data_IF_278518149989
#
_entry.id   IF_278518149989
#
_cell.length_a   1.000
_cell.length_b   1.000
_cell.length_c   1.000
_cell.angle_alpha   90.00
_cell.angle_beta   90.00
_cell.angle_gamma   90.00
#
_symmetry.space_group_name_H-M   'P 1'
#
loop_
_entity.id
_entity.type
_entity.pdbx_description
1 polymer ?
#
# COMPACT_ATOMS: atom_id res chain seq x y z
N UNK A 1 7.72 1.11 21.91
CA UNK A 1 6.25 1.76 21.94
C UNK A 1 5.45 1.44 23.03
N UNK A 2 5.49 0.36 23.62
CA UNK A 2 4.60 0.14 24.59
C UNK A 2 5.17 0.21 25.87
N UNK A 3 6.32 0.66 25.92
CA UNK A 3 6.75 1.28 27.76
C UNK A 3 6.85 2.69 27.50
N UNK A 4 6.30 3.69 26.38
CA UNK A 4 5.60 4.90 26.65
C UNK A 4 4.29 5.16 26.26
N UNK A 5 3.48 4.44 25.09
CA UNK A 5 2.07 4.32 24.73
C UNK A 5 1.51 2.76 24.99
N UNK A 6 0.60 2.65 26.11
CA UNK A 6 0.34 1.17 27.10
C UNK A 6 -1.03 1.06 25.76
N UNK A 7 -1.58 1.92 25.34
CA UNK A 7 -2.54 1.69 23.95
C UNK A 7 -2.36 2.82 23.02
N UNK A 8 -2.63 2.14 21.70
CA UNK A 8 -2.93 3.10 20.96
C UNK A 8 -4.38 2.99 19.38
N UNK A 9 -4.47 3.65 18.61
CA UNK A 9 -5.89 3.91 17.68
C UNK A 9 -5.35 3.53 16.74
N UNK A 10 -3.94 2.97 16.25
CA UNK A 10 -3.72 2.39 14.86
C UNK A 10 -2.18 2.99 14.18
N UNK A 11 -2.01 2.15 13.30
CA UNK A 11 -0.85 2.33 12.82
C UNK A 11 -0.92 2.48 11.02
N UNK A 12 -0.21 3.06 10.44
CA UNK A 12 0.27 3.29 8.95
C UNK A 12 1.27 2.22 8.51
N UNK A 13 1.07 1.44 7.87
CA UNK A 13 2.00 0.59 7.44
C UNK A 13 2.56 1.26 5.81
N UNK A 14 3.47 1.78 5.84
CA UNK A 14 4.51 2.42 4.48
C UNK A 14 5.71 1.95 4.34
N UNK A 15 5.54 0.48 4.54
CA UNK A 15 7.20 -0.39 4.01
C UNK A 15 6.80 -0.98 2.91
N UNK A 16 8.14 -0.91 1.77
CA UNK A 16 7.92 -1.50 0.77
C UNK A 16 9.65 -1.69 0.43
N UNK A 17 9.99 -2.72 0.38
CA UNK A 17 11.21 -3.22 -0.89
C UNK A 17 11.46 -4.63 -1.38
N UNK A 18 12.25 -4.06 -2.82
CA UNK A 18 12.67 -5.77 -3.00
C UNK A 18 13.89 -5.39 -3.85
N UNK A 19 14.77 -6.28 -4.04
CA UNK A 19 16.00 -5.97 -4.85
C UNK A 19 16.31 -5.37 -6.38
N UNK A 20 16.81 -4.76 -6.43
CA UNK A 20 16.81 -4.03 -8.02
C UNK A 20 16.75 -4.83 -8.91
N UNK A 21 17.29 -6.40 -9.04
CA UNK A 21 17.51 -6.87 -10.22
C UNK A 21 15.78 -7.58 -10.24
N UNK A 22 14.90 -7.42 -9.31
CA UNK A 22 13.93 -8.24 -9.30
C UNK A 22 12.88 -7.22 -10.00
N UNK A 23 12.71 -6.15 -10.15
CA UNK A 23 11.80 -4.72 -10.46
C UNK A 23 12.25 -4.46 -12.09
N UNK A 24 14.19 -4.62 -12.13
CA UNK A 24 14.43 -3.74 -13.14
C UNK A 24 14.14 -5.03 -14.61
N UNK A 25 14.15 -4.01 -15.81
CA UNK A 25 14.08 -5.04 -17.32
C UNK A 25 12.88 -6.21 -17.22
N UNK A 26 13.08 -6.84 -17.45
CA UNK A 26 12.02 -7.97 -17.82
C UNK A 26 11.55 -8.98 -16.91
N UNK A 27 10.73 -9.19 -16.85
CA UNK A 27 9.97 -10.29 -15.34
C UNK A 27 10.70 -11.14 -15.28
N UNK A 28 10.93 -12.21 -16.10
CA UNK A 28 11.79 -13.31 -16.26
C UNK A 28 12.73 -13.33 -16.18
N UNK A 29 13.89 -12.29 -16.30
CA UNK A 29 15.60 -12.28 -16.09
C UNK A 29 15.47 -11.37 -14.70
N UNK A 30 14.63 -11.04 -14.11
CA UNK A 30 14.78 -10.63 -12.58
C UNK A 30 14.39 -11.37 -11.93
N UNK A 31 13.42 -12.93 -12.07
CA UNK A 31 13.02 -13.63 -11.08
C UNK A 31 13.76 -14.50 -10.80
N UNK A 32 14.02 -14.77 -8.85
CA UNK A 32 15.26 -15.63 -8.52
C UNK A 32 13.74 -15.56 -6.94
N UNK A 33 14.04 -16.92 -6.90
CA UNK A 33 13.42 -17.20 -5.34
C UNK A 33 13.86 -16.34 -4.27
N UNK A 34 15.33 -16.10 -4.02
CA UNK A 34 15.66 -15.37 -3.19
C UNK A 34 14.96 -13.94 -3.30
N UNK A 35 15.19 -13.24 -4.24
CA UNK A 35 14.63 -12.00 -4.51
C UNK A 35 13.21 -12.05 -4.26
N UNK A 36 12.23 -12.75 -5.17
CA UNK A 36 10.96 -12.91 -4.53
C UNK A 36 10.05 -13.54 -2.97
N UNK A 37 11.14 -14.09 -2.43
CA UNK A 37 11.29 -14.06 -0.95
C UNK A 37 11.42 -12.61 -0.33
N UNK A 38 12.61 -11.93 -0.34
CA UNK A 38 12.71 -10.76 0.27
C UNK A 38 11.74 -9.65 -0.41
N UNK A 39 11.13 -9.94 -1.40
CA UNK A 39 10.24 -8.85 -1.61
C UNK A 39 8.82 -9.11 -0.97
N UNK A 40 8.60 -10.23 -0.90
CA UNK A 40 7.38 -10.75 -0.30
C UNK A 40 7.54 -10.82 1.67
N UNK A 41 8.18 -10.55 2.18
CA UNK A 41 9.08 -10.60 3.89
C UNK A 41 8.70 -9.33 3.89
N UNK A 42 9.51 -8.23 3.37
CA UNK A 42 9.37 -6.77 3.42
C UNK A 42 8.05 -6.74 3.33
N UNK A 43 7.58 -6.57 2.01
CA UNK A 43 6.79 -5.76 1.40
C UNK A 43 4.83 -6.12 1.61
N UNK A 44 4.79 -7.27 1.69
CA UNK A 44 3.81 -7.96 1.98
C UNK A 44 3.78 -8.84 3.63
N UNK A 45 4.34 -9.32 3.88
CA UNK A 45 4.32 -10.30 5.35
C UNK A 45 4.42 -9.32 6.11
N UNK A 46 5.36 -8.09 6.23
CA UNK A 46 5.44 -7.55 7.31
C UNK A 46 3.93 -6.31 7.78
N UNK A 47 3.40 -6.41 7.26
CA UNK A 47 2.02 -5.60 7.34
C UNK A 47 0.96 -6.83 8.56
N UNK A 48 0.38 -7.69 8.23
CA UNK A 48 0.14 -8.49 8.77
C UNK A 48 0.40 -9.01 10.20
N UNK A 49 2.07 -8.92 10.06
CA UNK A 49 2.97 -9.35 11.04
C UNK A 49 2.93 -8.17 12.27
N UNK A 50 2.88 -6.82 11.86
CA UNK A 50 2.67 -5.86 12.69
C UNK A 50 1.59 -5.47 12.98
N UNK A 51 0.27 -6.18 12.57
CA UNK A 51 -1.01 -6.05 12.97
C UNK A 51 -1.36 -6.83 14.28
N UNK A 52 -0.36 -8.22 13.99
CA UNK A 52 -0.51 -9.30 15.36
C UNK A 52 0.13 -9.04 16.30
N UNK A 53 1.67 -8.37 16.00
CA UNK A 53 2.06 -8.02 17.36
C UNK A 53 1.11 -6.33 17.87
N UNK A 54 0.78 -5.63 17.17
CA UNK A 54 -0.02 -4.55 17.71
C UNK A 54 -1.26 -5.01 18.11
N UNK A 55 -1.70 -5.99 17.91
CA UNK A 55 -3.34 -6.34 18.60
C UNK A 55 -3.46 -6.58 20.23
N UNK A 56 -2.37 -6.41 21.04
CA UNK A 56 -2.70 -6.73 22.48
C UNK A 56 -2.86 -4.75 22.82
N UNK A 57 -2.14 -3.74 21.85
CA UNK A 57 -2.45 -2.57 22.14
C UNK A 57 -3.41 -1.53 22.09
N UNK A 58 -3.75 -2.35 20.79
CA UNK A 58 -4.73 -1.45 20.01
C UNK A 58 -6.53 -1.33 21.04
N UNK A 59 -6.61 -0.14 20.83
CA UNK A 59 -7.43 -0.03 21.10
C UNK A 59 -8.91 -0.01 20.35
N UNK A 60 -10.33 -0.10 21.09
CA UNK A 60 -11.37 -0.55 20.29
C UNK A 60 -11.47 0.64 19.30
N UNK A 61 -12.22 -0.06 18.09
CA UNK A 61 -12.68 1.07 16.61
C UNK A 61 -11.08 1.62 16.24
N UNK A 62 -9.93 0.91 16.75
CA UNK A 62 -8.78 0.80 16.04
C UNK A 62 -8.75 0.75 14.52
N UNK A 63 -8.29 1.33 13.65
CA UNK A 63 -7.63 1.53 12.11
C UNK A 63 -6.21 0.60 11.86
N UNK A 64 -5.88 0.16 11.10
CA UNK A 64 -4.64 -0.49 10.89
C UNK A 64 -4.74 0.38 8.84
N UNK A 65 -3.65 0.66 8.36
CA UNK A 65 -3.96 0.56 7.30
C UNK A 65 -2.53 0.44 5.97
N UNK A 66 -2.53 0.10 5.21
CA UNK A 66 -1.00 0.59 4.31
C UNK A 66 -1.45 0.95 3.20
N UNK A 67 0.07 1.33 2.65
CA UNK A 67 0.24 1.47 1.49
C UNK A 67 0.44 0.84 0.20
N UNK A 68 -0.13 0.47 -0.98
CA UNK A 68 -0.05 -0.04 -1.92
C UNK A 68 0.10 0.57 -3.78
N UNK A 69 -0.25 -0.02 -4.31
CA UNK A 69 0.39 0.78 -6.18
C UNK A 69 -0.60 -0.45 -7.22
N UNK A 70 -1.31 0.48 -8.15
CA UNK A 70 -1.81 0.01 -9.06
C UNK A 70 -0.73 -1.18 -9.74
N UNK A 71 0.44 -1.65 -9.31
CA UNK A 71 1.00 -2.71 -10.07
C UNK A 71 0.65 -3.78 -9.20
N UNK A 72 -0.10 -3.96 -8.20
CA UNK A 72 -0.91 -4.97 -7.97
C UNK A 72 -1.75 -5.56 -8.72
N UNK A 73 -2.63 -4.78 -9.22
CA UNK A 73 -3.57 -5.28 -10.41
C UNK A 73 -3.51 -4.96 -11.61
N UNK A 74 -2.48 -4.39 -11.80
CA UNK A 74 -2.17 -3.96 -13.70
C UNK A 74 -0.63 -4.53 -13.67
N UNK A 75 -0.11 -5.44 -14.88
CA UNK A 75 1.36 -5.13 -14.91
C UNK A 75 2.13 -3.32 -14.95
N UNK A 76 2.54 -3.06 -14.72
CA UNK A 76 3.47 -1.85 -14.69
C UNK A 76 5.26 -2.10 -14.81
N UNK A 77 5.66 -1.66 -16.07
CA UNK A 77 6.95 -1.89 -16.71
C UNK A 77 7.68 -1.90 -15.34
N UNK A 78 9.36 -2.06 -15.28
CA UNK A 78 9.83 -2.19 -14.31
C UNK A 78 9.66 -2.03 -12.67
N UNK A 79 8.52 -2.86 -12.81
CA UNK A 79 7.89 -3.28 -11.30
C UNK A 79 7.43 -4.57 -10.68
N UNK A 80 7.53 -5.78 -11.41
CA UNK A 80 7.62 -7.19 -12.01
C UNK A 80 7.43 -7.40 -10.19
N UNK A 81 8.46 -8.49 -9.47
CA UNK A 81 8.21 -8.83 -8.85
C UNK A 81 7.27 -8.30 -7.44
N UNK A 82 7.62 -6.87 -7.72
CA UNK A 82 7.06 -5.85 -6.38
C UNK A 82 5.87 -5.76 -6.81
N UNK A 83 5.44 -6.23 -7.85
CA UNK A 83 3.80 -6.04 -8.14
C UNK A 83 3.19 -7.13 -7.76
N UNK A 84 3.67 -8.43 -7.72
CA UNK A 84 3.23 -9.56 -6.89
C UNK A 84 3.27 -9.40 -5.62
N UNK A 85 4.36 -8.93 -4.51
CA UNK A 85 4.11 -8.55 -3.17
C UNK A 85 2.67 -7.90 -2.90
N UNK A 86 2.86 -6.53 -3.57
CA UNK A 86 1.63 -5.96 -3.56
C UNK A 86 0.19 -6.49 -3.82
N UNK A 87 -0.13 -7.29 -4.59
CA UNK A 87 -0.62 -7.93 -4.98
C UNK A 87 -1.29 -8.91 -3.63
N UNK A 88 -0.05 -9.52 -2.86
CA UNK A 88 -0.42 -10.80 -2.06
C UNK A 88 -0.77 -9.49 -0.58
N UNK A 89 -0.36 -8.37 -0.40
CA UNK A 89 -0.38 -7.25 0.19
C UNK A 89 -1.77 -7.14 0.62
N UNK A 90 -2.27 -6.59 -0.41
CA UNK A 90 -3.75 -6.27 -0.77
C UNK A 90 -4.81 -7.56 -0.37
N UNK A 91 -4.31 -8.70 -1.37
CA UNK A 91 -5.30 -9.80 -0.41
C UNK A 91 -5.42 -10.04 1.62
N UNK A 92 -4.21 -9.60 1.74
CA UNK A 92 -3.94 -9.26 3.61
C UNK A 92 -5.00 -8.22 4.00
N UNK A 93 -5.15 -7.33 3.57
CA UNK A 93 -6.37 -6.12 3.97
C UNK A 93 -6.93 -7.10 4.33
N UNK A 94 -7.77 -7.65 3.52
CA UNK A 94 -8.90 -8.44 3.42
C UNK A 94 -9.12 -9.68 4.72
N UNK A 95 -8.16 -10.68 4.86
CA UNK A 95 -8.04 -11.30 5.98
C UNK A 95 -7.78 -10.65 7.15
N UNK A 96 -7.04 -9.27 7.26
CA UNK A 96 -7.35 -8.78 8.80
C UNK A 96 -8.15 -8.03 9.01
N UNK A 97 -8.81 -7.93 8.35
CA UNK A 97 -10.18 -6.80 8.49
C UNK A 97 -10.96 -7.84 9.40
N UNK A 98 -10.82 -9.06 8.75
CA UNK A 98 -12.06 -10.02 9.23
C UNK A 98 -11.46 -10.80 10.38
N UNK A 99 -10.07 -10.76 10.55
CA UNK A 99 -9.24 -11.42 11.66
C UNK A 99 -9.31 -10.67 13.09
N UNK A 100 -9.41 -8.97 12.42
CA UNK A 100 -9.27 -8.33 13.73
C UNK A 100 -10.20 -7.72 14.48
N UNK A 101 -12.04 -7.79 13.14
CA UNK A 101 -12.85 -7.29 13.55
C UNK A 101 -13.54 -8.55 14.44
N UNK A 102 -13.14 -9.44 14.29
CA UNK A 102 -13.73 -11.03 15.06
C UNK A 102 -13.13 -10.86 16.37
N UNK A 103 -11.60 -10.38 16.24
CA UNK A 103 -11.21 -10.34 17.78
C UNK A 103 -11.25 -8.95 18.62
N UNK A 104 -11.38 -7.96 17.89
CA UNK A 104 -11.91 -6.56 18.47
C UNK A 104 -12.42 -5.95 17.99
N UNK A 105 -14.50 -5.76 18.73
CA UNK A 105 -15.46 -5.14 17.40
C UNK A 105 -14.45 -3.72 17.16
N UNK A 106 -15.14 -3.57 16.10
CA UNK A 106 -14.98 -1.79 15.37
C UNK A 106 -13.20 -2.00 15.12
N UNK A 107 -12.43 -2.82 14.92
CA UNK A 107 -11.04 -2.86 14.60
C UNK A 107 -11.23 -3.43 12.78
N UNK A 108 -10.64 -2.06 11.86
CA UNK A 108 -10.43 -2.01 10.61
C UNK A 108 -9.52 -2.01 10.23
N UNK A 109 -9.03 -2.77 8.55
CA UNK A 109 -7.95 -2.52 7.73
C UNK A 109 -8.44 -2.44 6.27
N UNK A 110 -7.91 -1.44 6.29
CA UNK A 110 -7.87 -0.92 5.01
C UNK A 110 -5.79 -0.74 4.10
N UNK A 111 -6.12 -0.44 2.80
CA UNK A 111 -5.20 -0.05 2.09
C UNK A 111 -6.03 0.85 1.15
N UNK A 112 -4.45 1.84 0.56
CA UNK A 112 -4.42 2.81 -0.26
C UNK A 112 -3.47 2.83 -1.51
N UNK A 113 -3.98 2.50 -2.66
CA UNK A 113 -3.97 2.34 -3.80
C UNK A 113 -3.39 3.96 -4.44
N UNK A 114 -2.44 4.64 -4.21
CA UNK A 114 -1.66 5.76 -4.53
C UNK A 114 -1.15 5.65 -5.61
N UNK A 115 -1.48 7.01 -6.36
CA UNK A 115 -0.93 7.08 -7.76
C UNK A 115 0.85 7.23 -7.81
N UNK A 116 1.25 7.69 -8.41
CA UNK A 116 3.00 8.13 -7.99
C UNK A 116 3.60 9.42 -7.87
N UNK A 117 3.96 9.32 -6.47
CA UNK A 117 4.64 10.02 -5.64
C UNK A 117 5.72 10.32 -5.67
N UNK A 118 6.82 11.55 -6.20
CA UNK A 118 8.52 11.75 -5.94
C UNK A 118 8.58 11.61 -4.34
N UNK A 119 9.07 10.42 -4.00
CA UNK A 119 9.76 10.08 -2.78
C UNK A 119 11.06 9.54 -2.94
N UNK A 120 11.60 9.76 -1.63
CA UNK A 120 13.22 9.22 -2.09
C UNK A 120 13.21 7.64 -2.37
N UNK A 121 12.36 6.80 -2.48
CA UNK A 121 12.23 5.41 -2.33
C UNK A 121 11.86 5.31 -4.12
N UNK A 122 10.73 5.79 -4.92
CA UNK A 122 10.49 6.35 -6.12
C UNK A 122 11.46 6.81 -7.19
N UNK A 123 12.92 7.55 -6.18
CA UNK A 123 13.79 8.32 -7.19
C UNK A 123 14.69 7.06 -7.46
N UNK A 124 14.96 5.85 -6.88
CA UNK A 124 15.73 4.75 -7.18
C UNK A 124 14.72 4.13 -8.82
N UNK A 125 13.57 4.51 -8.82
CA UNK A 125 12.84 3.50 -9.98
C UNK A 125 13.65 4.51 -11.45
N UNK A 126 14.52 3.58 -12.55
CA UNK A 126 14.38 3.83 -13.89
C UNK A 126 13.46 4.35 -14.38
N UNK A 127 13.35 5.63 -14.80
CA UNK A 127 12.52 6.82 -15.69
C UNK A 127 11.29 7.05 -15.07
N UNK A 128 11.48 7.04 -13.79
CA UNK A 128 10.39 7.75 -12.85
C UNK A 128 9.62 9.30 -13.14
N UNK A 129 10.53 9.47 -14.04
CA UNK A 129 10.03 10.70 -14.16
C UNK A 129 9.11 11.36 -15.30
N UNK A 130 9.28 10.21 -16.30
CA UNK A 130 8.35 9.63 -17.46
C UNK A 130 7.35 9.18 -16.99
N UNK A 131 7.01 7.92 -15.87
CA UNK A 131 5.68 7.65 -15.13
C UNK A 131 5.10 8.84 -14.57
N UNK A 132 5.65 9.79 -14.11
CA UNK A 132 5.25 10.96 -13.83
C UNK A 132 4.16 12.24 -14.36
N UNK A 133 4.77 12.05 -16.07
CA UNK A 133 4.48 13.14 -17.12
C UNK A 133 3.12 12.55 -17.90
N UNK A 134 3.11 10.99 -17.63
CA UNK A 134 2.50 10.26 -18.13
C UNK A 134 0.97 9.74 -17.72
N UNK A 135 1.32 9.75 -16.51
CA UNK A 135 0.02 9.70 -15.58
C UNK A 135 -1.14 11.31 -15.29
N UNK A 136 0.10 12.52 -14.98
CA UNK A 136 -0.80 13.84 -14.86
C UNK A 136 -1.21 13.86 -15.90
N UNK A 137 -0.90 13.41 -17.23
CA UNK A 137 -1.36 13.85 -18.92
C UNK A 137 -3.04 12.93 -19.06
N UNK A 138 -2.63 11.70 -18.64
CA UNK A 138 -3.86 10.41 -18.70
C UNK A 138 -4.80 10.94 -17.46
N UNK A 139 -4.42 11.32 -16.37
CA UNK A 139 -5.51 11.04 -14.99
C UNK A 139 -6.80 12.40 -15.38
N UNK A 140 -8.05 11.94 -14.93
CA UNK A 140 -8.96 12.67 -15.14
C UNK A 140 -8.34 14.16 -14.62
N UNK A 141 -8.06 13.82 -12.96
CA UNK A 141 -7.64 15.47 -12.67
C UNK A 141 -6.67 16.27 -13.65
N UNK A 142 -6.00 15.68 -14.37
CA UNK A 142 -4.51 16.50 -15.29
C UNK A 142 -3.82 17.03 -14.37
N UNK A 143 -3.41 16.16 -13.49
CA UNK A 143 -2.47 16.44 -12.30
C UNK A 143 -2.27 14.95 -11.44
N UNK A 144 -0.64 14.69 -11.12
CA UNK A 144 -0.02 14.06 -9.90
C UNK A 144 -0.65 14.27 -8.88
N UNK A 145 -1.25 12.98 -8.02
CA UNK A 145 -1.54 13.66 -6.50
C UNK A 145 -0.98 13.60 -5.71
N UNK A 146 -0.74 14.41 -4.94
CA UNK A 146 0.56 14.70 -3.76
C UNK A 146 0.64 14.12 -2.42
N UNK A 147 1.38 14.25 -1.90
CA UNK A 147 1.41 13.67 -0.48
C UNK A 147 0.06 13.82 0.73
N UNK A 148 0.04 15.15 0.37
CA UNK A 148 -1.80 15.67 0.98
C UNK A 148 -2.69 15.20 0.51
N UNK A 149 -2.64 15.06 -0.61
CA UNK A 149 -3.87 13.73 -1.17
C UNK A 149 -3.82 13.07 -0.54
N UNK A 150 -2.92 12.01 -0.18
CA UNK A 150 -3.01 10.61 0.59
C UNK A 150 -2.90 10.83 1.69
N UNK A 151 -2.34 11.77 2.43
CA UNK A 151 -2.53 12.19 3.73
C UNK A 151 -4.08 12.33 4.21
N UNK A 152 -4.80 13.29 3.03
CA UNK A 152 -5.98 13.05 4.07
C UNK A 152 -7.09 12.25 3.80
N UNK A 153 -6.82 11.29 2.55
CA UNK A 153 -7.54 9.90 2.61
C UNK A 153 -6.91 9.19 3.52
N UNK A 154 -5.69 9.20 4.31
CA UNK A 154 -5.31 8.34 5.35
C UNK A 154 -5.79 9.27 6.68
N UNK A 155 -5.92 10.51 6.97
CA UNK A 155 -6.36 10.90 7.75
C UNK A 155 -8.27 10.56 7.90
N UNK A 156 -9.21 10.62 6.84
CA UNK A 156 -10.26 9.95 7.07
C UNK A 156 -10.45 8.68 7.54
N UNK A 157 -9.48 7.39 6.78
CA UNK A 157 -9.91 6.32 7.00
C UNK A 157 -9.08 5.84 8.42
N UNK A 158 -8.21 6.34 9.03
CA UNK A 158 -8.35 5.84 10.36
C UNK A 158 -9.03 6.76 11.27
N UNK A 159 -9.99 7.65 10.77
CA UNK A 159 -10.68 8.28 11.72
C UNK A 159 -12.32 7.26 11.95
N UNK A 160 -12.78 7.99 13.08
CA UNK A 160 -14.21 7.49 13.05
C UNK A 160 -14.86 7.95 11.78
N UNK A 161 -15.02 8.84 11.61
CA UNK A 161 -15.50 8.89 9.83
C UNK A 161 -15.96 8.24 8.84
N UNK A 162 -14.66 7.18 9.11
CA UNK A 162 -14.66 5.87 8.14
C UNK A 162 -14.78 4.75 9.21
N UNK A 163 -15.95 4.63 9.74
CA UNK A 163 -16.26 3.40 10.87
C UNK A 163 -16.81 2.32 9.86
N UNK A 164 -17.41 2.57 8.90
CA UNK A 164 -18.43 1.55 8.56
C UNK A 164 -17.22 1.00 7.00
N UNK A 165 -16.25 1.58 7.01
CA UNK A 165 -15.33 1.30 6.05
C UNK A 165 -13.86 0.12 6.28
N UNK A 166 -14.17 -0.86 6.38
CA UNK A 166 -13.01 -1.90 6.08
C UNK A 166 -12.86 -2.88 4.88
N UNK A 167 -12.30 -3.58 5.24
CA UNK A 167 -11.12 -4.64 3.71
C UNK A 167 -11.23 -4.11 2.51
N UNK A 168 -11.37 -2.49 2.05
CA UNK A 168 -11.22 -1.71 1.42
C UNK A 168 -9.99 -1.26 0.40
N UNK A 169 -9.39 -1.13 -0.90
CA UNK A 169 -8.19 -0.66 -1.69
C UNK A 169 -9.32 0.45 -1.99
N UNK A 170 -8.86 1.74 -1.20
CA UNK A 170 -8.91 3.07 -1.72
C UNK A 170 -7.90 3.65 -2.64
N UNK A 171 -8.82 3.74 -4.05
CA UNK A 171 -7.81 4.42 -4.81
C UNK A 171 -7.40 5.77 -4.77
N UNK A 172 -6.36 6.44 -4.91
CA UNK A 172 -5.85 7.88 -4.43
C UNK A 172 -4.73 8.09 -5.84
N UNK A 173 -5.60 8.34 -6.59
CA UNK A 173 -4.42 8.29 -8.17
C UNK A 173 -4.99 9.48 -9.18
N UNK A 174 -5.45 10.16 -8.80
CA UNK A 174 -6.19 10.79 -9.98
C UNK A 174 -7.71 10.23 -10.68
N UNK A 175 -7.70 9.21 -10.36
CA UNK A 175 -8.88 8.11 -11.72
C UNK A 175 -8.09 7.45 -12.53
N UNK A 176 -6.69 8.29 -12.40
CA UNK A 176 -5.35 6.83 -13.41
C UNK A 176 -6.00 5.72 -13.84
N UNK A 177 -6.25 4.69 -12.76
CA UNK A 177 -6.86 3.50 -12.32
C UNK A 177 -7.64 3.26 -13.17
N UNK A 178 -8.91 4.22 -13.72
CA UNK A 178 -10.20 4.06 -13.76
C UNK A 178 -9.65 4.11 -15.87
N UNK A 179 -9.16 4.74 -16.27
CA UNK A 179 -8.84 5.34 -17.78
C UNK A 179 -8.45 4.15 -18.57
N UNK A 180 -8.29 4.11 -19.80
CA UNK A 180 -8.32 3.28 -20.90
C UNK A 180 -6.77 3.92 -21.57
N UNK A 181 -5.53 3.50 -21.54
CA UNK A 181 -4.26 4.47 -22.35
C UNK A 181 -5.23 4.69 -23.50
N UNK A 182 -4.57 5.71 -24.23
CA UNK A 182 -4.86 6.68 -25.25
C UNK A 182 -4.05 6.75 -26.35
#
# INVERSE_FOLDING_TARGET
LSQHWPTFDGFVHSIGFAPKEAIAGDFLDGLSREAFQIAHDISAYSFPAMAKAALPYLNSKSAVLTLTYLGAIRTVPNYNTMGLAKASLEASVRYLAESLGSKKRGLRANGISAGPIKTLAASGIKGFGKILSVVAEASPIRRNVTIEDVGNVVAFLMSDLAAGVTAEITYVDGGFSQVVDR
#
